data_IF_552681425754
#
_entry.id   IF_552681425754
#
_cell.length_a   1.000
_cell.length_b   1.000
_cell.length_c   1.000
_cell.angle_alpha   90.00
_cell.angle_beta   90.00
_cell.angle_gamma   90.00
#
_symmetry.space_group_name_H-M   'P 1'
#
loop_
_entity.id
_entity.type
_entity.pdbx_description
1 polymer ?
#
# COMPACT_ATOMS: atom_id res chain seq x y z
N UNK A 1 -33.82 -1.13 22.85
CA UNK A 1 -35.07 -1.65 21.92
C UNK A 1 -35.39 -2.83 22.85
N UNK A 2 -36.88 -3.09 23.35
CA UNK A 2 -37.19 -4.02 23.78
C UNK A 2 -37.20 -3.61 25.63
N UNK A 3 -37.69 -4.64 26.05
CA UNK A 3 -37.73 -4.34 27.64
C UNK A 3 -36.41 -4.58 28.56
N UNK A 4 -35.52 -4.19 28.29
CA UNK A 4 -34.32 -3.74 28.62
C UNK A 4 -33.43 -4.52 28.63
N UNK A 5 -33.87 -6.05 28.55
CA UNK A 5 -33.14 -7.16 27.62
C UNK A 5 -32.32 -7.37 26.56
N UNK A 6 -31.82 -6.32 25.33
CA UNK A 6 -31.43 -6.32 24.79
C UNK A 6 -30.50 -4.90 24.54
N UNK A 7 -29.20 -4.70 24.26
CA UNK A 7 -28.81 -3.47 24.27
C UNK A 7 -27.81 -3.15 22.85
N UNK A 8 -27.86 -2.41 22.60
CA UNK A 8 -27.12 -1.83 21.12
C UNK A 8 -26.10 -1.25 20.97
N UNK A 9 -25.35 -0.90 21.73
CA UNK A 9 -23.77 -0.23 21.47
C UNK A 9 -23.48 0.34 20.19
N UNK A 10 -23.18 1.04 20.01
CA UNK A 10 -22.13 2.02 18.79
C UNK A 10 -21.02 2.19 18.91
N UNK A 11 -19.87 1.67 18.62
CA UNK A 11 -18.70 1.94 19.10
C UNK A 11 -17.60 3.00 18.26
N UNK A 12 -17.04 3.88 18.78
CA UNK A 12 -16.06 4.29 18.19
C UNK A 12 -14.97 3.87 17.65
N UNK A 13 -14.26 4.25 16.57
CA UNK A 13 -13.12 3.33 15.84
C UNK A 13 -11.46 3.47 16.71
N UNK A 14 -11.57 3.03 18.22
CA UNK A 14 -11.08 3.59 19.70
C UNK A 14 -10.35 2.54 20.11
N UNK A 15 -9.39 1.07 19.94
CA UNK A 15 -8.91 -0.14 20.27
C UNK A 15 -9.08 0.40 22.00
N UNK A 16 -8.44 1.59 21.99
CA UNK A 16 -7.93 2.01 23.92
C UNK A 16 -9.00 1.79 24.60
N UNK A 17 -10.06 2.19 24.40
CA UNK A 17 -11.21 2.19 24.97
C UNK A 17 -12.59 1.28 24.45
N UNK A 18 -11.94 0.04 24.12
CA UNK A 18 -13.04 -0.75 24.33
C UNK A 18 -12.23 -2.56 24.83
N UNK A 19 -11.78 -2.15 25.80
CA UNK A 19 -10.90 -3.63 26.71
C UNK A 19 -11.81 -3.84 27.26
N UNK A 20 -12.87 -3.26 27.84
CA UNK A 20 -13.63 -4.10 28.92
C UNK A 20 -15.21 -4.17 28.14
N UNK A 21 -15.47 -3.99 27.18
CA UNK A 21 -16.70 -4.76 26.51
C UNK A 21 -16.70 -6.48 27.14
N UNK A 22 -18.27 -6.06 27.19
CA UNK A 22 -18.57 -7.80 27.23
C UNK A 22 -20.00 -7.71 26.37
N UNK A 23 -19.95 -8.80 25.01
CA UNK A 23 -20.74 -8.89 24.56
C UNK A 23 -21.35 -9.98 23.67
N UNK A 24 -22.08 -10.94 23.18
CA UNK A 24 -22.34 -11.77 22.67
C UNK A 24 -22.51 -11.32 21.02
N UNK A 25 -22.92 -10.61 20.50
CA UNK A 25 -22.72 -10.21 18.96
C UNK A 25 -22.06 -9.19 18.91
N UNK A 26 -20.84 -9.58 17.89
CA UNK A 26 -20.02 -8.21 17.23
C UNK A 26 -20.71 -7.94 15.88
N UNK A 27 -21.05 -6.85 15.51
CA UNK A 27 -21.07 -6.29 13.82
C UNK A 27 -19.80 -5.87 13.52
N UNK A 28 -18.85 -5.94 12.90
CA UNK A 28 -17.70 -5.28 12.10
C UNK A 28 -17.88 -4.19 10.91
N UNK A 29 -18.41 -3.26 10.81
CA UNK A 29 -18.96 -2.47 10.16
C UNK A 29 -17.90 -1.94 9.22
N UNK A 30 -18.04 -1.98 7.82
CA UNK A 30 -17.04 -0.81 6.98
C UNK A 30 -15.50 -1.49 7.44
N UNK A 31 -15.46 -2.69 7.67
CA UNK A 31 -13.91 -3.40 8.02
C UNK A 31 -12.60 -2.87 7.34
N UNK A 32 -12.79 -2.60 5.94
CA UNK A 32 -11.87 -2.06 5.17
C UNK A 32 -11.44 -1.10 5.70
N UNK A 33 -11.88 -0.25 6.49
CA UNK A 33 -11.56 1.50 7.24
C UNK A 33 -10.40 0.83 8.49
N UNK A 34 -10.25 -0.67 8.72
CA UNK A 34 -9.68 -0.77 10.52
C UNK A 34 -8.22 -0.79 9.45
N UNK A 35 -7.66 -0.11 10.24
CA UNK A 35 -6.06 0.47 10.15
C UNK A 35 -5.23 -1.00 10.94
N UNK A 36 -5.63 -1.99 11.47
CA UNK A 36 -4.83 -2.64 12.45
C UNK A 36 -6.52 -3.71 12.74
N UNK A 37 -5.36 -5.00 13.11
CA UNK A 37 -6.65 -5.99 13.37
C UNK A 37 -7.28 -6.04 15.03
N UNK A 38 -6.24 -5.34 16.06
CA UNK A 38 -6.45 -5.04 17.30
C UNK A 38 -8.04 -4.79 17.32
N UNK A 39 -8.54 -3.68 16.66
CA UNK A 39 -10.05 -3.84 16.91
C UNK A 39 -10.92 -4.60 17.09
N UNK A 40 -10.76 -4.96 15.99
CA UNK A 40 -11.58 -6.67 15.46
C UNK A 40 -11.06 -7.79 16.88
N UNK A 41 -10.03 -7.94 16.78
CA UNK A 41 -9.54 -8.82 17.95
C UNK A 41 -10.16 -8.66 19.59
N UNK A 42 -9.99 -7.26 19.33
CA UNK A 42 -10.95 -6.85 21.05
C UNK A 42 -12.05 -7.41 20.84
N UNK A 43 -12.86 -7.11 19.93
CA UNK A 43 -14.10 -6.84 20.17
C UNK A 43 -14.85 -8.98 20.05
N UNK A 44 -13.67 -9.39 18.78
CA UNK A 44 -14.06 -11.36 18.72
C UNK A 44 -13.43 -11.60 20.37
N UNK A 45 -13.09 -11.27 21.00
CA UNK A 45 -12.62 -11.75 22.39
C UNK A 45 -13.33 -11.31 23.54
N UNK A 46 -14.22 -10.00 23.77
CA UNK A 46 -15.34 -9.77 24.08
C UNK A 46 -16.67 -11.01 24.00
N UNK A 47 -16.49 -11.83 22.99
CA UNK A 47 -17.40 -12.39 22.98
C UNK A 47 -17.38 -14.11 23.45
N UNK A 48 -16.02 -13.94 24.06
CA UNK A 48 -15.34 -15.67 24.27
C UNK A 48 -16.53 -15.70 25.73
N UNK A 49 -17.13 -14.97 26.41
CA UNK A 49 -17.62 -15.22 27.58
C UNK A 49 -19.35 -16.32 27.27
N UNK A 50 -19.30 -15.98 26.16
CA UNK A 50 -20.84 -16.38 25.72
C UNK A 50 -20.56 -17.77 24.36
N UNK A 51 -21.57 -19.08 25.12
CA UNK A 51 -21.82 -20.01 24.31
C UNK A 51 -22.66 -19.84 22.89
N UNK A 52 -23.22 -18.59 22.71
CA UNK A 52 -24.50 -18.04 21.50
C UNK A 52 -23.59 -17.00 21.08
N UNK A 53 -22.37 -17.40 20.78
CA UNK A 53 -21.92 -15.70 20.21
C UNK A 53 -21.52 -16.17 18.86
N UNK A 54 -21.92 -14.59 17.98
CA UNK A 54 -21.91 -14.32 16.85
C UNK A 54 -20.93 -12.80 16.47
N UNK A 55 -19.94 -13.48 15.31
CA UNK A 55 -19.17 -12.17 15.22
C UNK A 55 -19.28 -12.17 13.60
N UNK A 56 -20.04 -10.69 12.75
CA UNK A 56 -20.11 -10.26 11.61
C UNK A 56 -19.05 -9.49 10.73
N UNK A 57 -18.76 -9.61 10.06
CA UNK A 57 -17.98 -9.04 9.27
C UNK A 57 -19.01 -8.46 8.02
N UNK A 58 -19.00 -7.16 7.78
CA UNK A 58 -19.76 -6.25 6.54
C UNK A 58 -18.51 -5.03 5.72
N UNK A 59 -18.43 -5.60 4.91
CA UNK A 59 -17.41 -4.55 4.24
C UNK A 59 -17.66 -4.63 2.61
N UNK A 60 -16.98 -3.45 1.86
CA UNK A 60 -16.82 -3.43 0.47
C UNK A 60 -15.28 -3.43 0.80
N UNK A 61 -14.81 -3.27 -0.28
CA UNK A 61 -13.26 -3.41 -0.61
C UNK A 61 -12.91 -1.72 -0.61
N UNK A 62 -12.19 -1.81 0.24
CA UNK A 62 -11.06 -0.56 0.72
C UNK A 62 -9.91 -0.12 -0.72
N UNK A 63 -9.41 1.34 -0.30
CA UNK A 63 -8.70 1.29 -0.94
C UNK A 63 -6.67 0.71 -0.39
N UNK A 64 -6.98 0.31 0.71
CA UNK A 64 -5.90 -0.49 1.24
C UNK A 64 -5.32 -1.61 0.63
N UNK A 65 -4.65 -2.25 0.06
CA UNK A 65 -4.47 -3.22 -0.34
C UNK A 65 -3.63 -4.17 0.49
N UNK A 66 -3.22 -3.33 1.65
CA UNK A 66 -2.37 -4.09 2.87
C UNK A 66 -3.18 -3.99 4.45
N UNK A 67 -4.50 -3.59 4.21
CA UNK A 67 -5.32 -3.85 5.44
C UNK A 67 -5.94 -5.35 6.18
N UNK A 68 -6.10 -4.86 7.29
CA UNK A 68 -6.81 -6.20 8.09
C UNK A 68 -7.60 -6.55 7.48
N UNK A 69 -9.03 -6.34 6.29
CA UNK A 69 -9.73 -7.00 5.41
C UNK A 69 -9.08 -7.55 4.76
N UNK A 70 -8.19 -7.56 3.65
CA UNK A 70 -7.43 -8.43 2.63
C UNK A 70 -6.95 -9.85 3.72
N UNK A 71 -6.08 -9.99 4.94
CA UNK A 71 -5.84 -11.05 5.43
C UNK A 71 -7.43 -12.32 5.33
N UNK A 72 -8.02 -11.26 5.81
CA UNK A 72 -9.55 -12.02 6.03
C UNK A 72 -10.40 -12.53 5.33
N UNK A 73 -10.31 -11.99 3.54
CA UNK A 73 -10.62 -12.08 2.44
C UNK A 73 -9.98 -13.31 2.13
N UNK A 74 -8.22 -13.25 2.41
CA UNK A 74 -7.74 -14.06 1.46
C UNK A 74 -8.21 -15.83 2.49
N UNK A 75 -8.07 -15.10 3.69
CA UNK A 75 -8.89 -16.75 4.45
C UNK A 75 -9.95 -17.74 4.07
N UNK A 76 -11.01 -16.51 3.93
CA UNK A 76 -11.85 -17.04 3.35
C UNK A 76 -12.23 -17.58 2.12
N UNK A 77 -11.16 -16.66 1.27
CA UNK A 77 -11.23 -17.62 -0.07
C UNK A 77 -10.13 -19.12 -0.31
N UNK A 78 -9.45 -18.84 0.50
CA UNK A 78 -8.73 -20.50 0.90
C UNK A 78 -10.42 -21.57 1.61
N UNK A 79 -10.76 -21.12 2.57
CA UNK A 79 -12.17 -22.19 2.89
C UNK A 79 -13.00 -22.11 1.71
N UNK A 80 -13.78 -21.35 0.79
CA UNK A 80 -14.64 -21.64 -0.52
C UNK A 80 -13.70 -22.59 -1.17
N UNK A 81 -12.88 -22.27 -1.38
CA UNK A 81 -11.67 -23.11 -2.49
C UNK A 81 -11.58 -24.52 -1.62
N UNK A 82 -11.82 -25.12 -0.34
CA UNK A 82 -11.44 -26.27 0.35
C UNK A 82 -10.57 -26.55 0.39
N UNK A 83 -9.02 -25.35 0.32
CA UNK A 83 -8.03 -25.46 0.76
C UNK A 83 -7.83 -25.14 2.12
N UNK A 84 -8.69 -24.61 3.32
CA UNK A 84 -8.63 -24.55 4.48
C UNK A 84 -9.92 -25.63 5.14
N UNK A 85 -10.10 -26.00 5.91
CA UNK A 85 -10.88 -27.70 6.09
C UNK A 85 -10.77 -27.67 8.02
N UNK A 86 -11.95 -28.32 8.35
CA UNK A 86 -11.88 -28.75 9.78
C UNK A 86 -13.02 -27.53 10.40
N UNK A 87 -12.90 -27.86 12.16
CA UNK A 87 -14.07 -27.40 12.69
C UNK A 87 -14.12 -25.68 13.01
N UNK A 88 -12.82 -25.38 12.80
CA UNK A 88 -12.20 -23.61 12.70
C UNK A 88 -12.71 -23.18 11.31
N UNK A 89 -12.61 -24.12 10.36
CA UNK A 89 -13.37 -23.54 9.21
C UNK A 89 -14.76 -23.65 8.94
N UNK A 90 -15.08 -24.47 9.31
CA UNK A 90 -16.82 -24.68 9.51
C UNK A 90 -17.86 -24.03 10.08
N UNK A 91 -17.25 -23.41 11.12
CA UNK A 91 -17.30 -22.15 12.05
C UNK A 91 -17.47 -20.89 11.49
N UNK A 92 -17.07 -20.78 10.02
CA UNK A 92 -16.99 -19.59 9.56
C UNK A 92 -17.77 -19.33 8.25
N UNK A 93 -18.97 -18.66 8.13
CA UNK A 93 -19.52 -18.51 6.89
C UNK A 93 -19.01 -17.21 6.33
N UNK A 94 -19.12 -17.72 4.95
CA UNK A 94 -18.31 -16.51 3.88
C UNK A 94 -19.32 -16.37 2.88
N UNK A 95 -19.49 -15.03 2.67
CA UNK A 95 -20.09 -14.54 1.18
C UNK A 95 -19.68 -13.41 0.84
N UNK A 96 -18.58 -13.55 -0.51
CA UNK A 96 -17.98 -13.03 -1.18
C UNK A 96 -18.32 -12.42 -2.72
N UNK A 97 -19.07 -11.35 -3.07
CA UNK A 97 -19.50 -10.81 -4.15
C UNK A 97 -18.20 -9.74 -4.77
N UNK A 98 -17.71 -10.02 -6.21
CA UNK A 98 -16.28 -9.57 -6.95
C UNK A 98 -16.86 -9.39 -8.43
N UNK A 99 -16.67 -8.60 -8.91
CA UNK A 99 -16.52 -8.77 -10.85
C UNK A 99 -15.31 -9.56 -11.20
N UNK A 100 -15.30 -10.36 -11.76
CA UNK A 100 -14.36 -11.12 -12.14
C UNK A 100 -12.97 -10.07 -13.11
N UNK A 101 -12.10 -10.66 -13.29
CA UNK A 101 -10.70 -9.98 -13.04
C UNK A 101 -10.59 -10.29 -14.86
N UNK A 102 -9.78 -9.74 -15.85
CA UNK A 102 -9.02 -10.29 -17.02
C UNK A 102 -7.52 -11.11 -16.48
N UNK A 103 -7.08 -11.60 -17.39
CA UNK A 103 -6.00 -11.96 -16.88
C UNK A 103 -4.66 -10.92 -16.34
N UNK A 104 -4.85 -10.05 -17.36
CA UNK A 104 -4.02 -8.35 -16.91
C UNK A 104 -4.23 -7.49 -15.62
N UNK A 105 -5.37 -8.30 -14.93
CA UNK A 105 -5.61 -7.81 -13.91
C UNK A 105 -7.07 -6.60 -13.17
N UNK A 106 -7.09 -6.27 -15.20
CA UNK A 106 -8.15 -4.89 -15.45
C UNK A 106 -9.68 -6.08 -15.46
N UNK A 107 -11.03 -5.35 -15.00
CA UNK A 107 -12.14 -5.35 -15.22
C UNK A 107 -12.59 -4.55 -16.17
N UNK A 108 -13.33 -5.94 -17.15
CA UNK A 108 -14.39 -5.59 -18.18
C UNK A 108 -15.48 -4.48 -17.58
N UNK A 109 -15.41 -3.26 -17.87
CA UNK A 109 -16.77 -2.08 -17.30
C UNK A 109 -18.07 -2.47 -18.05
N UNK A 110 -17.48 -2.37 -19.77
CA UNK A 110 -18.46 -2.52 -19.98
C UNK A 110 -19.36 -3.87 -20.45
N UNK A 111 -18.74 -4.48 -19.77
CA UNK A 111 -20.42 -6.05 -19.59
C UNK A 111 -21.34 -6.09 -18.35
N UNK A 112 -22.18 -6.10 -18.64
CA UNK A 112 -23.66 -6.27 -17.50
C UNK A 112 -23.40 -7.29 -16.70
N UNK A 113 -22.63 -8.38 -17.51
CA UNK A 113 -22.68 -9.71 -16.47
C UNK A 113 -21.33 -9.81 -15.50
N UNK A 114 -20.72 -8.61 -16.04
CA UNK A 114 -19.31 -8.63 -15.41
C UNK A 114 -19.55 -7.65 -13.69
N UNK A 115 -20.66 -6.40 -13.93
CA UNK A 115 -21.12 -5.80 -13.20
C UNK A 115 -22.13 -6.31 -11.99
N UNK A 116 -23.02 -7.53 -12.74
CA UNK A 116 -23.92 -8.04 -11.81
C UNK A 116 -23.44 -8.69 -10.97
N UNK A 117 -21.97 -9.56 -11.39
CA UNK A 117 -21.23 -10.48 -10.87
C UNK A 117 -21.18 -10.00 -9.26
N UNK A 118 -20.84 -8.70 -8.94
CA UNK A 118 -20.18 -7.79 -7.91
C UNK A 118 -21.69 -7.46 -7.12
N UNK A 119 -22.49 -7.49 -7.63
CA UNK A 119 -23.70 -6.91 -6.88
C UNK A 119 -24.99 -7.91 -6.84
N UNK A 120 -24.99 -8.92 -5.71
CA UNK A 120 -26.40 -9.39 -5.32
C UNK A 120 -27.47 -8.55 -5.54
N UNK A 121 -27.51 -7.40 -5.08
CA UNK A 121 -29.08 -6.66 -5.45
C UNK A 121 -29.41 -5.75 -6.54
N UNK A 122 -28.55 -7.03 -7.77
CA UNK A 122 -28.83 -6.40 -8.92
C UNK A 122 -30.47 -6.62 -9.02
N UNK A 123 -30.85 -5.60 -9.70
CA UNK A 123 -32.47 -5.18 -10.00
C UNK A 123 -33.50 -5.35 -9.22
N UNK A 124 -32.78 -5.22 -7.72
CA UNK A 124 -33.78 -5.64 -6.59
C UNK A 124 -33.57 -4.12 -5.64
N UNK A 125 -32.01 -4.17 -5.58
CA UNK A 125 -31.86 -2.95 -4.53
C UNK A 125 -31.04 -1.99 -4.89
N UNK A 126 -30.31 -2.40 -5.90
CA UNK A 126 -29.48 -1.55 -7.32
C UNK A 126 -30.35 -2.09 -8.54
N UNK A 127 -30.75 -0.44 -9.05
CA UNK A 127 -30.62 -0.50 -10.49
C UNK A 127 -29.76 -0.79 -11.77
N UNK A 128 -30.38 -1.80 -12.43
CA UNK A 128 -29.01 -2.09 -13.25
C UNK A 128 -28.35 -0.88 -14.04
N UNK A 129 -29.62 0.06 -14.67
CA UNK A 129 -29.03 0.89 -15.78
C UNK A 129 -27.78 2.21 -14.83
N UNK A 130 -28.34 2.51 -13.62
CA UNK A 130 -27.40 3.35 -12.59
C UNK A 130 -26.27 2.34 -12.83
N UNK A 131 -25.75 1.43 -12.36
CA UNK A 131 -24.88 0.36 -12.43
C UNK A 131 -23.99 0.84 -13.54
N UNK A 132 -24.72 0.70 -14.67
CA UNK A 132 -24.38 0.53 -16.38
C UNK A 132 -23.26 2.22 -16.49
N UNK A 133 -24.18 3.15 -16.42
CA UNK A 133 -23.94 4.57 -16.57
C UNK A 133 -22.90 4.84 -15.35
N UNK A 134 -23.04 4.87 -14.05
CA UNK A 134 -21.58 4.67 -13.34
C UNK A 134 -20.15 4.02 -14.05
N UNK A 135 -20.55 3.13 -14.57
CA UNK A 135 -19.64 1.99 -14.96
C UNK A 135 -18.77 2.69 -16.02
N UNK A 136 -19.90 2.85 -16.82
CA UNK A 136 -19.22 4.14 -18.16
C UNK A 136 -18.35 5.04 -17.71
N UNK A 137 -19.22 6.20 -17.13
CA UNK A 137 -18.13 7.17 -16.38
C UNK A 137 -16.70 6.91 -15.91
N UNK A 138 -17.17 5.55 -15.00
CA UNK A 138 -16.04 5.33 -14.76
C UNK A 138 -14.83 4.75 -15.91
N UNK A 139 -15.18 4.69 -16.63
CA UNK A 139 -13.89 3.66 -18.02
C UNK A 139 -13.49 4.88 -18.19
N UNK A 140 -14.12 5.80 -18.46
CA UNK A 140 -13.94 7.18 -19.31
C UNK A 140 -13.23 8.75 -18.50
N UNK A 141 -13.15 8.19 -17.01
CA UNK A 141 -12.35 9.04 -15.96
C UNK A 141 -11.87 8.34 -15.24
N UNK A 142 -10.13 8.54 -15.21
CA UNK A 142 -9.20 7.82 -14.77
C UNK A 142 -9.47 7.75 -12.61
N UNK A 143 -9.75 8.97 -12.25
CA UNK A 143 -10.21 9.41 -11.73
C UNK A 143 -11.20 9.26 -10.83
N UNK A 144 -12.44 8.78 -10.95
CA UNK A 144 -13.56 8.22 -10.76
C UNK A 144 -13.42 6.36 -10.55
N UNK A 145 -12.19 5.78 -11.64
CA UNK A 145 -12.31 4.22 -11.81
C UNK A 145 -11.32 3.98 -10.79
N UNK A 146 -10.92 4.15 -9.86
CA UNK A 146 -10.11 3.79 -8.39
C UNK A 146 -11.55 3.40 -7.24
N UNK A 147 -12.56 4.25 -7.19
CA UNK A 147 -13.37 4.78 -6.36
C UNK A 147 -14.64 3.09 -6.98
N UNK A 148 -15.47 3.34 -8.30
CA UNK A 148 -16.11 2.54 -8.38
C UNK A 148 -15.59 0.86 -8.17
N UNK A 149 -14.56 0.74 -9.09
CA UNK A 149 -14.15 -0.51 -8.77
C UNK A 149 -13.92 -1.37 -7.30
N UNK A 150 -13.35 -0.40 -6.15
CA UNK A 150 -13.30 -0.81 -4.71
C UNK A 150 -14.57 -0.75 -4.55
N UNK A 151 -15.53 0.45 -3.99
CA UNK A 151 -16.98 -0.21 -3.89
C UNK A 151 -17.86 -0.43 -4.46
N UNK A 152 -18.14 -0.47 -5.90
CA UNK A 152 -19.73 -1.15 -6.64
C UNK A 152 -19.17 -2.13 -6.93
N UNK A 153 -17.54 -2.59 -7.23
CA UNK A 153 -17.49 -3.84 -7.78
C UNK A 153 -16.69 -4.81 -7.04
N UNK A 154 -16.10 -4.10 -5.54
CA UNK A 154 -15.08 -5.01 -5.00
C UNK A 154 -14.11 -5.47 -5.33
N UNK A 155 -13.61 -5.25 -6.30
CA UNK A 155 -11.94 -5.43 -6.79
C UNK A 155 -11.14 -4.60 -6.37
N UNK A 156 -10.11 -4.80 -5.42
CA UNK A 156 -8.94 -4.05 -4.90
C UNK A 156 -8.35 -3.39 -6.03
N UNK A 157 -8.20 -2.44 -6.18
CA UNK A 157 -7.40 -1.53 -6.90
C UNK A 157 -6.19 -1.05 -5.95
N UNK A 158 -4.70 -1.45 -6.35
CA UNK A 158 -3.66 -0.69 -5.55
C UNK A 158 -3.60 0.54 -5.57
N UNK A 159 -4.58 1.54 -6.48
CA UNK A 159 -4.54 2.78 -6.38
C UNK A 159 -5.30 3.39 -4.94
N UNK A 160 -4.31 3.33 -4.06
CA UNK A 160 -4.35 4.84 -3.06
C UNK A 160 -3.58 5.40 -4.13
N UNK A 161 -4.36 7.21 -4.11
CA UNK A 161 -4.39 7.74 -5.20
C UNK A 161 -2.72 8.50 -6.07
N UNK A 162 -2.75 7.41 -6.76
CA UNK A 162 -1.62 6.84 -7.38
C UNK A 162 -1.49 7.90 -8.51
N UNK A 163 -0.30 8.74 -8.00
CA UNK A 163 0.05 10.25 -8.86
C UNK A 163 0.03 9.28 -10.48
N UNK A 164 0.78 8.13 -10.80
CA UNK A 164 1.25 7.25 -11.66
C UNK A 164 0.25 6.01 -11.70
N UNK A 165 -0.37 5.72 -13.14
CA UNK A 165 -0.83 4.54 -13.47
C UNK A 165 0.28 3.72 -13.47
N UNK A 166 -0.09 2.16 -12.16
CA UNK A 166 0.76 1.58 -11.85
C UNK A 166 1.43 0.79 -13.05
N UNK A 167 0.17 0.51 -14.22
CA UNK A 167 0.60 -0.33 -15.56
C UNK A 167 1.45 0.16 -16.46
N UNK A 168 1.04 1.52 -16.91
CA UNK A 168 1.80 2.66 -17.64
C UNK A 168 3.30 2.64 -16.90
N UNK A 169 3.34 2.95 -15.56
CA UNK A 169 5.06 3.06 -14.94
C UNK A 169 5.56 1.69 -15.25
N UNK A 170 5.15 0.55 -15.22
CA UNK A 170 6.02 -0.66 -15.40
C UNK A 170 5.93 -0.75 -17.27
N UNK A 171 5.27 -0.38 -17.77
CA UNK A 171 5.56 -0.82 -19.44
C UNK A 171 6.82 0.69 -19.97
N UNK A 172 6.61 1.76 -18.99
CA UNK A 172 7.69 2.86 -19.24
C UNK A 172 8.96 1.85 -18.62
N UNK A 173 8.93 1.49 -17.80
CA UNK A 173 10.73 1.02 -17.25
C UNK A 173 10.92 -0.44 -18.52
N UNK A 174 10.01 -1.21 -18.80
CA UNK A 174 9.76 -2.37 -19.62
C UNK A 174 10.21 -1.60 -21.60
N UNK A 175 10.35 -0.59 -21.37
CA UNK A 175 10.69 0.26 -22.86
C UNK A 175 12.46 0.21 -22.79
N UNK A 176 12.76 0.67 -21.94
CA UNK A 176 14.26 0.91 -22.00
C UNK A 176 14.94 -0.28 -20.72
N UNK A 177 16.23 -0.92 -21.29
CA UNK A 177 16.90 -1.98 -20.90
C UNK A 177 18.46 -1.34 -20.72
N UNK A 178 18.79 0.09 -20.10
CA UNK A 178 19.93 0.69 -20.07
C UNK A 178 20.61 0.47 -18.84
N UNK A 179 21.85 -0.07 -19.05
CA UNK A 179 22.61 -0.47 -17.77
C UNK A 179 22.83 0.87 -17.34
N UNK A 180 23.53 0.43 -15.62
CA UNK A 180 24.09 1.92 -15.24
C UNK A 180 25.02 2.17 -16.12
N UNK A 181 26.05 1.69 -16.40
CA UNK A 181 27.33 1.44 -17.04
C UNK A 181 27.00 2.60 -18.36
N UNK A 182 26.19 2.22 -19.00
CA UNK A 182 25.40 2.79 -20.62
C UNK A 182 24.94 4.34 -20.03
N UNK A 183 23.92 4.67 -19.01
CA UNK A 183 23.51 6.00 -18.15
C UNK A 183 24.93 6.52 -17.97
N UNK A 184 25.95 6.18 -17.39
CA UNK A 184 26.82 7.08 -16.66
C UNK A 184 28.04 8.01 -18.09
N UNK A 185 27.53 6.84 -19.21
CA UNK A 185 28.04 7.32 -20.33
C UNK A 185 27.27 8.36 -21.45
N UNK A 186 26.20 8.58 -20.84
CA UNK A 186 25.00 9.40 -22.03
C UNK A 186 25.16 10.64 -21.45
N UNK A 187 25.61 11.34 -22.35
CA UNK A 187 25.55 13.51 -21.99
C UNK A 187 24.75 13.55 -21.40
N UNK A 188 24.23 13.38 -19.98
CA UNK A 188 23.20 13.33 -19.24
C UNK A 188 23.88 14.68 -18.17
N UNK A 189 22.86 15.71 -18.02
CA UNK A 189 23.26 16.73 -16.59
C UNK A 189 22.20 15.75 -15.62
N UNK A 190 22.79 15.08 -14.44
CA UNK A 190 22.42 14.34 -13.53
C UNK A 190 22.18 15.45 -12.50
N UNK A 191 20.69 15.50 -11.56
CA UNK A 191 20.38 16.47 -10.29
C UNK A 191 20.19 15.31 -9.53
N UNK A 192 20.18 15.22 -8.12
CA UNK A 192 20.63 14.52 -7.02
C UNK A 192 19.02 14.74 -6.30
N UNK A 193 18.15 13.94 -5.41
CA UNK A 193 17.33 14.48 -4.51
C UNK A 193 17.62 13.23 -3.05
N UNK A 194 17.70 14.22 -1.93
CA UNK A 194 18.03 13.24 -0.88
C UNK A 194 16.30 13.41 0.54
N UNK A 195 16.63 12.90 0.75
CA UNK A 195 14.96 12.45 1.98
C UNK A 195 15.56 11.49 2.87
N UNK A 196 15.89 12.87 4.07
CA UNK A 196 16.77 11.56 5.17
C UNK A 196 16.02 11.35 6.30
N UNK A 197 15.13 10.43 6.82
CA UNK A 197 15.16 9.69 8.20
C UNK A 197 15.89 9.24 8.95
N UNK A 198 15.37 9.44 10.45
CA UNK A 198 16.29 8.91 11.47
C UNK A 198 16.12 7.34 12.28
N UNK A 199 14.54 6.77 12.07
CA UNK A 199 13.93 5.35 13.07
C UNK A 199 12.97 5.22 12.06
N UNK A 200 12.06 5.79 11.77
CA UNK A 200 11.01 4.78 11.45
C UNK A 200 10.17 5.09 9.67
N UNK A 201 11.26 5.99 9.01
CA UNK A 201 11.01 6.12 7.53
C UNK A 201 11.97 5.59 6.94
N UNK A 202 12.31 5.47 5.78
CA UNK A 202 12.91 5.45 4.47
C UNK A 202 13.93 6.36 4.21
N UNK A 203 15.09 6.22 4.55
CA UNK A 203 16.18 7.24 3.96
C UNK A 203 16.30 6.91 2.36
N UNK A 204 16.02 8.08 1.79
CA UNK A 204 16.20 7.77 0.18
C UNK A 204 17.16 8.55 -0.28
N UNK A 205 17.62 8.34 -1.55
CA UNK A 205 18.41 9.40 -2.35
C UNK A 205 18.21 8.59 -4.06
N UNK A 206 17.67 9.82 -4.62
CA UNK A 206 17.49 9.72 -5.84
C UNK A 206 18.50 9.99 -6.71
N UNK A 207 19.04 10.22 -8.43
CA UNK A 207 19.47 10.68 -9.26
C UNK A 207 18.27 10.93 -10.31
N UNK A 208 17.85 12.15 -10.91
CA UNK A 208 16.93 12.30 -12.05
C UNK A 208 17.89 12.76 -13.24
N UNK A 209 17.57 12.36 -14.64
CA UNK A 209 18.18 12.99 -15.72
C UNK A 209 17.12 13.13 -16.91
N UNK A 210 17.37 13.43 -18.06
CA UNK A 210 16.50 13.70 -18.95
C UNK A 210 17.22 13.48 -20.18
N UNK A 211 17.06 12.64 -20.85
CA UNK A 211 17.61 12.37 -22.26
C UNK A 211 16.57 11.79 -23.34
N UNK A 212 16.63 12.39 -24.31
CA UNK A 212 15.97 12.72 -25.90
C UNK A 212 14.54 12.19 -25.41
N UNK A 213 13.53 13.10 -24.54
CA UNK A 213 12.41 13.22 -23.99
C UNK A 213 11.78 11.71 -23.15
N UNK A 214 12.98 11.60 -22.44
CA UNK A 214 12.91 10.57 -21.32
C UNK A 214 13.33 10.58 -20.47
N UNK A 215 12.68 10.97 -19.48
CA UNK A 215 12.93 11.19 -17.89
C UNK A 215 13.31 9.97 -17.00
N UNK A 216 14.54 9.91 -16.40
CA UNK A 216 15.07 8.65 -16.03
C UNK A 216 15.34 9.08 -14.44
N UNK A 217 14.93 8.61 -13.34
CA UNK A 217 15.06 8.21 -12.79
C UNK A 217 16.22 7.07 -11.57
N UNK A 218 17.08 7.08 -11.12
CA UNK A 218 18.09 6.07 -10.32
C UNK A 218 17.79 6.31 -8.67
N UNK A 219 16.59 5.22 -8.21
CA UNK A 219 16.23 5.53 -6.71
C UNK A 219 17.31 4.79 -6.05
N UNK A 220 17.75 5.02 -4.81
CA UNK A 220 18.64 3.84 -3.53
C UNK A 220 17.56 4.20 -2.29
N UNK A 221 17.71 3.48 -1.51
CA UNK A 221 17.59 3.54 0.06
C UNK A 221 18.13 2.98 0.95
N UNK A 222 18.11 3.45 2.19
CA UNK A 222 18.10 2.92 2.97
C UNK A 222 17.66 2.75 4.56
N UNK A 223 17.64 1.52 5.02
CA UNK A 223 16.99 1.23 6.49
C UNK A 223 17.56 0.52 7.14
N UNK A 224 17.41 1.08 8.53
CA UNK A 224 17.77 -0.01 9.85
C UNK A 224 17.60 -1.07 10.10
N UNK A 225 17.99 -2.14 10.09
CA UNK A 225 17.76 -3.84 9.83
C UNK A 225 16.78 -4.01 11.10
N UNK A 226 17.43 -3.88 12.63
CA UNK A 226 16.46 -3.87 13.61
C UNK A 226 14.94 -3.69 13.66
N UNK A 227 14.91 -2.40 12.77
CA UNK A 227 13.24 -1.44 12.64
C UNK A 227 12.83 -2.20 11.17
N UNK A 228 13.50 -2.57 10.60
CA UNK A 228 13.69 -3.73 8.96
C UNK A 228 12.25 -4.72 9.61
N UNK A 229 12.89 -5.30 10.26
CA UNK A 229 11.90 -6.90 11.65
C UNK A 229 10.50 -6.49 11.75
N UNK A 230 10.52 -5.51 12.14
CA UNK A 230 9.21 -5.13 12.91
C UNK A 230 8.31 -4.39 11.72
N UNK A 231 8.74 -3.45 10.86
CA UNK A 231 7.84 -2.76 10.29
C UNK A 231 7.43 -3.38 9.12
N UNK A 232 8.44 -4.78 8.58
CA UNK A 232 8.02 -6.10 7.62
C UNK A 232 6.85 -6.92 8.17
N UNK A 233 6.84 -6.86 9.11
CA UNK A 233 5.69 -7.96 9.75
C UNK A 233 4.21 -6.81 10.00
N UNK A 234 4.65 -5.74 10.68
CA UNK A 234 3.71 -5.11 10.90
C UNK A 234 2.47 -4.16 9.73
N UNK A 235 3.11 -4.30 9.00
CA UNK A 235 2.79 -3.32 7.72
C UNK A 235 2.80 -4.32 6.48
N UNK A 236 3.31 -5.65 6.28
CA UNK A 236 3.72 -6.46 5.01
C UNK A 236 4.54 -5.76 3.90
N UNK A 237 5.52 -4.95 4.30
CA UNK A 237 6.18 -4.37 3.11
C UNK A 237 7.07 -5.72 2.99
N UNK A 238 7.49 -5.26 1.97
CA UNK A 238 8.60 -6.53 1.23
C UNK A 238 10.28 -6.01 1.50
N UNK A 239 10.58 -5.09 2.25
CA UNK A 239 11.81 -4.40 2.80
C UNK A 239 13.43 -5.54 2.58
N UNK A 240 12.84 -6.82 2.79
CA UNK A 240 14.36 -7.77 2.66
C UNK A 240 13.97 -8.57 0.58
N UNK A 241 13.07 -8.47 0.32
CA UNK A 241 12.90 -8.24 -1.29
C UNK A 241 13.49 -6.98 -1.98
N UNK A 242 13.74 -6.28 -1.22
CA UNK A 242 14.19 -4.97 -2.06
C UNK A 242 15.47 -4.65 -1.58
N UNK A 243 15.96 -5.20 -0.69
CA UNK A 243 17.06 -5.43 -0.30
C UNK A 243 17.91 -6.47 -1.25
N UNK A 244 17.63 -7.52 -1.51
CA UNK A 244 17.65 -8.70 -2.35
C UNK A 244 17.48 -8.11 -3.69
N UNK A 245 17.03 -7.50 -4.31
CA UNK A 245 16.97 -7.22 -5.39
C UNK A 245 17.67 -5.41 -5.62
N UNK A 246 18.44 -5.22 -4.98
CA UNK A 246 19.60 -4.04 -4.37
C UNK A 246 19.04 -2.52 -4.66
N UNK A 247 17.80 -2.63 -4.20
CA UNK A 247 17.02 -0.98 -4.37
C UNK A 247 17.63 -0.95 -3.00
N UNK A 248 17.38 -1.35 -1.87
CA UNK A 248 17.90 -1.23 -0.45
C UNK A 248 18.89 -1.64 0.29
N UNK A 249 19.41 -0.96 0.65
CA UNK A 249 20.25 -1.24 1.66
C UNK A 249 19.79 -1.32 3.21
N UNK A 250 20.30 -2.17 4.49
CA UNK A 250 20.05 -1.92 5.67
C UNK A 250 21.31 -2.62 6.08
N UNK A 251 21.19 -1.33 7.22
CA UNK A 251 22.64 -0.93 8.42
C UNK A 251 22.02 -2.20 9.58
N UNK A 252 23.11 -3.00 10.13
CA UNK A 252 22.97 -3.23 11.90
C UNK A 252 22.71 -2.29 12.45
N UNK A 253 23.08 -0.75 12.65
CA UNK A 253 22.50 0.12 13.34
C UNK A 253 21.27 0.47 13.43
N UNK A 254 20.56 0.82 15.02
CA UNK A 254 19.10 1.22 15.05
C UNK A 254 18.60 2.82 14.43
N UNK A 255 19.97 3.09 13.79
CA UNK A 255 19.15 4.81 13.00
C UNK A 255 20.19 4.39 11.77
N UNK A 256 19.32 4.77 10.82
CA UNK A 256 20.21 5.35 9.29
C UNK A 256 22.08 6.22 9.55
N UNK A 257 22.75 5.63 8.88
CA UNK A 257 24.12 6.30 9.06
C UNK A 257 24.08 7.39 7.13
N UNK A 258 23.88 8.36 7.99
CA UNK A 258 23.70 9.16 6.79
C UNK A 258 25.18 9.26 5.96
N UNK A 259 26.37 8.80 6.27
CA UNK A 259 27.22 8.58 5.28
C UNK A 259 27.02 7.77 4.35
N UNK A 260 26.47 6.67 4.29
CA UNK A 260 26.34 5.45 3.48
C UNK A 260 25.66 6.46 2.25
N UNK A 261 24.80 7.18 2.36
CA UNK A 261 24.09 8.16 1.47
C UNK A 261 25.44 8.59 0.79
N UNK A 262 26.35 9.82 1.43
CA UNK A 262 27.40 10.37 0.78
C UNK A 262 28.43 9.20 -0.12
N UNK A 263 28.40 8.26 0.25
CA UNK A 263 29.21 7.29 -0.39
C UNK A 263 28.46 6.60 -1.52
N UNK A 264 27.21 6.51 -1.02
CA UNK A 264 26.34 6.11 -2.84
C UNK A 264 26.61 7.35 -3.51
N UNK A 265 26.60 8.77 -3.32
CA UNK A 265 26.90 9.55 -4.27
C UNK A 265 28.35 9.71 -4.60
N UNK A 266 28.97 9.28 -4.23
CA UNK A 266 30.51 9.05 -4.36
C UNK A 266 31.11 8.40 -5.75
N UNK A 267 30.04 7.18 -5.57
CA UNK A 267 30.19 5.58 -6.32
C UNK A 267 29.52 6.25 -7.68
N UNK A 268 28.18 6.69 -7.41
CA UNK A 268 28.05 7.35 -8.92
C UNK A 268 28.93 8.20 -9.44
N UNK A 269 29.59 9.15 -8.85
CA UNK A 269 30.20 10.05 -9.66
C UNK A 269 31.35 9.40 -9.98
N UNK A 270 32.11 8.32 -9.33
CA UNK A 270 33.19 7.57 -9.58
C UNK A 270 32.85 6.95 -10.67
N UNK A 271 31.46 6.31 -10.87
CA UNK A 271 31.03 5.59 -12.03
C UNK A 271 30.54 6.23 -13.67
N UNK A 272 31.00 7.63 -13.26
CA UNK A 272 30.95 8.68 -14.61
C UNK A 272 29.41 9.69 -14.38
N UNK A 273 28.48 9.15 -13.37
CA UNK A 273 27.51 10.59 -13.78
C UNK A 273 27.99 11.71 -13.34
N UNK A 274 27.67 12.34 -13.82
CA UNK A 274 28.02 14.46 -13.87
C UNK A 274 26.79 14.67 -13.04
N UNK A 275 26.97 14.90 -12.22
CA UNK A 275 25.81 15.47 -10.83
C UNK A 275 26.08 16.79 -11.02
N UNK A 276 24.74 17.81 -11.23
CA UNK A 276 25.43 18.98 -11.38
C UNK A 276 24.62 20.11 -10.45
N UNK A 277 23.73 19.25 -9.15
CA UNK A 277 22.98 19.84 -7.72
C UNK A 277 22.13 18.62 -7.36
N UNK A 278 22.56 18.36 -5.97
CA UNK A 278 21.55 17.54 -5.01
C UNK A 278 21.04 18.66 -4.20
N UNK A 279 19.32 18.44 -4.32
CA UNK A 279 18.66 19.15 -3.32
C UNK A 279 18.09 17.84 -2.03
N UNK A 280 17.94 18.90 -0.86
CA UNK A 280 17.72 18.08 0.00
C UNK A 280 17.20 19.34 1.77
N UNK A 281 16.16 18.27 1.90
CA UNK A 281 15.17 18.61 3.56
C UNK A 281 16.35 18.86 4.71
N UNK A 282 15.78 20.38 4.89
CA UNK A 282 16.94 20.86 5.97
C UNK A 282 16.74 20.27 7.60
N UNK A 283 15.36 20.06 7.71
CA UNK A 283 15.18 19.13 8.92
C UNK A 283 16.26 17.70 9.51
N UNK A 284 17.06 17.60 8.88
CA UNK A 284 17.68 16.26 9.87
C UNK A 284 18.98 16.31 9.24
N UNK A 285 19.80 17.30 9.13
CA UNK A 285 21.06 16.89 8.15
C UNK A 285 22.09 17.57 8.00
N UNK A 286 22.43 18.31 9.36
CA UNK A 286 23.72 19.27 9.43
C UNK A 286 24.85 18.29 9.37
N UNK A 287 24.89 17.27 9.49
CA UNK A 287 25.95 16.30 9.32
C UNK A 287 26.58 15.98 8.01
N UNK A 288 25.34 15.46 7.32
CA UNK A 288 25.10 15.25 6.17
C UNK A 288 25.29 16.37 5.04
N UNK A 289 24.86 17.76 5.25
CA UNK A 289 25.57 18.14 4.30
C UNK A 289 26.74 19.33 4.30
N UNK A 290 27.43 18.81 5.41
CA UNK A 290 28.81 19.14 6.02
C UNK A 290 29.86 18.15 4.96
N UNK A 291 29.44 16.90 5.03
CA UNK A 291 29.87 15.91 4.67
C UNK A 291 29.77 16.33 2.80
N UNK A 292 28.35 16.38 2.54
CA UNK A 292 28.58 15.99 1.15
C UNK A 292 29.55 17.83 0.38
N UNK A 293 29.28 18.79 1.01
CA UNK A 293 30.33 19.84 1.00
C UNK A 293 31.61 19.59 1.35
N UNK A 294 32.33 18.99 1.74
CA UNK A 294 33.56 18.11 2.12
C UNK A 294 34.29 17.82 0.97
N UNK A 295 32.98 16.86 0.58
CA UNK A 295 32.74 15.78 -0.69
C UNK A 295 32.82 16.76 -2.16
N UNK A 296 33.04 17.74 -1.87
CA UNK A 296 32.54 18.64 -2.89
C UNK A 296 31.65 18.43 -3.93
N UNK A 297 30.46 18.09 -3.67
CA UNK A 297 28.84 17.90 -4.43
C UNK A 297 28.57 19.23 -3.89
N UNK A 298 27.34 19.57 -5.39
CA UNK A 298 26.54 21.00 -5.11
C UNK A 298 25.46 21.07 -4.48
N UNK A 299 25.61 20.52 -3.17
CA UNK A 299 24.55 20.54 -2.34
C UNK A 299 24.04 21.81 -2.18
N UNK A 300 22.43 21.74 -1.90
CA UNK A 300 21.71 22.83 -1.94
C UNK A 300 20.21 21.84 -0.77
N UNK A 301 19.92 23.31 -0.17
CA UNK A 301 18.68 23.35 1.01
C UNK A 301 16.99 23.32 -0.50
N UNK A 302 16.38 22.68 -0.05
CA UNK A 302 15.34 22.65 -0.84
C UNK A 302 14.28 22.33 0.40
N UNK A 303 13.55 24.03 0.26
CA UNK A 303 12.53 24.21 1.46
C UNK A 303 11.09 23.54 0.85
N UNK A 304 10.86 22.61 1.37
CA UNK A 304 9.61 21.90 1.59
C UNK A 304 8.00 23.34 1.70
#
# INVERSE_FOLDING_TARGET
IGDGMISINALAANPDKQDSFNCNIVIADEAHTYKSPQQYQILKDATKAYTNKLVIIISSNGPNARGFLLGHLDYCRKILRGTVTGNAADSIFCFLCSAPTLENGDVDLHDPAVLKAASPGWGYSIRPQDMINDAAMAAENPALRPEFLNKSLNVTTNAIKAWFDIQEFRKSDERYSWSYRQLAKLPIRWYGGTDLSKLHDLTAGCLFGHYKGVDIIIPHAWFPRPAAIVKAQQDQIPLFGWQEDGWLDMTNFAVTNYHDVVVWYKKLRADGFKIRRIGHDRKFCREYFVEMQKERFPIKDQPQ
#
